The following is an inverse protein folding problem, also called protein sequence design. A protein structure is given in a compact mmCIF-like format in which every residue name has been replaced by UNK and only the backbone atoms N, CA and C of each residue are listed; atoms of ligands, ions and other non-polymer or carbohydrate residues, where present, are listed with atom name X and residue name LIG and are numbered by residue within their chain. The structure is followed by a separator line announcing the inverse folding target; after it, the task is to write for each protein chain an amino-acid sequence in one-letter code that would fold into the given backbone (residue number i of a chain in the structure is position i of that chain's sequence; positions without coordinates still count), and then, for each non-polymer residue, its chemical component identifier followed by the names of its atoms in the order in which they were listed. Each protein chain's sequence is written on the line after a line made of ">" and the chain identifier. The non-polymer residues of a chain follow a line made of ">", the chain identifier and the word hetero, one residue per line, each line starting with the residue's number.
data_IF_544789738290
#
_entry.id   IF_544789738290
#
_cell.length_a   1.000
_cell.length_b   1.000
_cell.length_c   1.000
_cell.angle_alpha   90.00
_cell.angle_beta   90.00
_cell.angle_gamma   90.00
#
_symmetry.space_group_name_H-M   'P 1'
#
loop_
_entity.id
_entity.type
_entity.pdbx_description
1 polymer ?
#
# COMPACT_ATOMS: atom_id res chain seq x y z
N UNK A 1 -2.68 -35.18 33.31
CA UNK A 1 -2.19 -34.28 33.19
C UNK A 1 -1.91 -34.14 31.90
N UNK A 2 -2.62 -34.24 30.25
CA UNK A 2 -1.86 -33.58 28.93
C UNK A 2 -2.05 -32.57 28.55
N UNK A 3 -3.06 -31.31 29.01
CA UNK A 3 -4.24 -31.03 28.19
C UNK A 3 -2.84 -29.50 27.48
N UNK A 4 -1.89 -29.37 28.20
CA UNK A 4 -1.37 -28.35 28.00
C UNK A 4 -0.19 -28.08 26.55
N UNK A 5 -0.24 -28.76 25.11
CA UNK A 5 0.65 -28.81 24.17
C UNK A 5 -0.52 -28.46 23.50
N UNK A 6 -2.03 -28.55 23.22
CA UNK A 6 -2.56 -28.15 21.96
C UNK A 6 -2.11 -26.46 22.00
N UNK A 7 -2.80 -26.21 23.04
CA UNK A 7 -2.80 -24.30 22.97
C UNK A 7 -2.00 -24.02 22.09
N UNK A 8 -0.47 -24.07 22.49
CA UNK A 8 0.53 -23.30 22.32
C UNK A 8 0.60 -23.58 20.49
N UNK A 9 0.16 -24.49 20.13
CA UNK A 9 -0.09 -25.06 18.70
C UNK A 9 -0.78 -23.78 18.10
N UNK A 10 -1.85 -23.75 18.67
CA UNK A 10 -2.97 -22.73 17.46
C UNK A 10 -2.48 -21.75 17.73
N UNK A 11 -2.07 -20.74 18.69
CA UNK A 11 -1.44 -19.19 18.81
C UNK A 11 -0.33 -19.63 17.93
N UNK A 12 0.44 -20.15 17.23
CA UNK A 12 1.70 -19.91 16.12
C UNK A 12 0.69 -19.76 15.28
N UNK A 13 0.17 -20.84 14.47
CA UNK A 13 -0.51 -20.98 13.05
C UNK A 13 -1.44 -19.86 13.18
N UNK A 14 -2.26 -19.22 13.95
CA UNK A 14 -3.38 -17.88 13.68
C UNK A 14 -2.31 -16.31 13.56
N UNK A 15 -1.47 -16.67 14.15
CA UNK A 15 -0.25 -15.38 13.72
C UNK A 15 0.27 -15.05 12.16
N UNK A 16 0.81 -16.44 11.91
CA UNK A 16 1.07 -16.60 10.37
C UNK A 16 -0.01 -16.51 9.75
N UNK A 17 -0.70 -17.21 9.52
CA UNK A 17 -1.90 -16.33 8.71
C UNK A 17 -2.43 -14.87 8.29
N UNK A 18 -2.40 -14.74 9.81
CA UNK A 18 -2.40 -13.13 9.84
C UNK A 18 -1.66 -12.22 8.99
N UNK A 19 -0.06 -12.47 9.34
CA UNK A 19 1.03 -11.15 8.72
C UNK A 19 0.79 -11.57 7.37
N UNK A 20 0.92 -12.90 6.78
CA UNK A 20 0.22 -13.26 5.41
C UNK A 20 -0.51 -12.49 4.33
N UNK A 21 -1.59 -12.37 5.11
CA UNK A 21 -2.95 -11.36 4.86
C UNK A 21 -2.75 -9.51 4.69
N UNK A 22 -1.62 -9.22 5.64
CA UNK A 22 -1.09 -7.68 6.11
C UNK A 22 -0.21 -7.94 4.46
N UNK A 23 0.86 -8.69 4.78
CA UNK A 23 1.90 -8.48 3.75
C UNK A 23 1.32 -8.64 2.19
N UNK A 24 0.07 -9.72 2.05
CA UNK A 24 -0.28 -9.44 0.78
C UNK A 24 -1.34 -8.76 0.29
N UNK A 25 -2.00 -7.83 1.47
CA UNK A 25 -2.69 -6.35 1.40
C UNK A 25 -1.98 -5.17 1.50
N UNK A 26 -0.90 -4.94 1.76
CA UNK A 26 0.42 -4.10 1.64
C UNK A 26 1.20 -3.91 -0.01
N UNK A 27 1.41 -5.60 -0.31
CA UNK A 27 2.12 -5.71 -1.36
C UNK A 27 0.96 -4.94 -2.95
N UNK A 28 -0.20 -5.24 -2.56
CA UNK A 28 -1.40 -5.48 -3.77
C UNK A 28 -1.84 -3.33 -3.95
N UNK A 29 -1.45 -3.14 -2.06
CA UNK A 29 -1.88 -1.44 -2.66
C UNK A 29 -0.84 -0.78 -2.76
N UNK A 30 0.65 -1.46 -2.67
CA UNK A 30 1.88 -1.13 -3.89
C UNK A 30 1.94 -0.90 -4.80
N UNK A 31 1.64 -2.45 -5.30
CA UNK A 31 0.65 -2.31 -6.36
C UNK A 31 0.41 -1.20 -7.49
N UNK A 32 -0.87 -1.11 -7.10
CA UNK A 32 -1.93 -0.13 -7.22
C UNK A 32 -1.27 0.79 -7.32
N UNK A 33 -0.79 2.10 -6.56
CA UNK A 33 -0.17 2.87 -6.17
C UNK A 33 1.23 3.14 -7.24
N UNK A 34 1.87 2.35 -7.56
CA UNK A 34 2.84 2.17 -8.73
C UNK A 34 2.46 2.27 -10.40
N UNK A 35 0.94 1.51 -10.66
CA UNK A 35 0.44 1.59 -11.58
C UNK A 35 -0.05 2.85 -11.43
N UNK A 36 -0.97 3.61 -10.29
CA UNK A 36 -1.33 5.06 -11.02
C UNK A 36 0.09 6.60 -11.31
N UNK A 37 1.37 6.08 -10.27
CA UNK A 37 1.92 6.77 -10.48
C UNK A 37 2.36 6.44 -12.51
N UNK A 38 2.88 5.99 -12.52
CA UNK A 38 3.60 5.58 -13.68
C UNK A 38 3.29 4.51 -14.58
N UNK A 39 1.52 4.46 -14.65
CA UNK A 39 1.36 3.44 -15.57
C UNK A 39 0.87 4.02 -16.68
N UNK A 40 0.94 5.51 -16.73
CA UNK A 40 0.37 6.23 -17.76
C UNK A 40 1.88 6.43 -18.57
N UNK A 41 3.12 6.75 -17.88
CA UNK A 41 4.38 6.86 -18.46
C UNK A 41 4.73 5.71 -19.61
N UNK A 42 4.46 4.28 -18.85
CA UNK A 42 4.63 3.22 -19.19
C UNK A 42 4.07 3.32 -20.89
N UNK A 43 2.43 3.34 -20.57
CA UNK A 43 1.92 3.02 -21.90
C UNK A 43 2.36 4.77 -22.90
N UNK A 44 2.38 5.14 -22.87
CA UNK A 44 3.10 6.74 -23.82
C UNK A 44 4.14 5.96 -24.08
N UNK A 45 5.25 5.39 -23.29
CA UNK A 45 6.81 4.73 -24.08
C UNK A 45 6.22 3.49 -24.94
N UNK A 46 5.19 3.20 -24.73
CA UNK A 46 4.88 1.64 -25.22
C UNK A 46 4.77 2.25 -26.75
N UNK A 47 3.76 3.30 -27.06
CA UNK A 47 3.10 3.88 -28.02
C UNK A 47 4.30 5.02 -29.18
N UNK A 48 4.98 5.52 -28.15
CA UNK A 48 6.81 6.00 -28.85
C UNK A 48 7.71 4.82 -29.64
N UNK A 49 7.59 4.07 -28.72
CA UNK A 49 8.23 3.00 -28.97
C UNK A 49 7.79 1.72 -30.26
N UNK A 50 6.20 1.68 -30.11
CA UNK A 50 5.40 0.92 -31.16
C UNK A 50 5.67 1.36 -33.02
N UNK A 51 5.61 2.85 -32.64
CA UNK A 51 5.81 3.85 -33.67
C UNK A 51 7.48 3.76 -34.76
N UNK A 52 8.41 2.88 -33.56
CA UNK A 52 9.43 3.16 -34.20
C UNK A 52 9.74 2.05 -35.04
N UNK A 53 10.42 2.89 -36.31
CA UNK A 53 11.17 1.58 -37.08
C UNK A 53 12.09 0.45 -36.56
N UNK A 54 12.84 0.86 -35.84
CA UNK A 54 13.71 0.07 -35.11
C UNK A 54 12.79 -0.80 -33.83
N UNK A 55 11.68 -1.27 -33.71
CA UNK A 55 11.09 -2.01 -32.72
C UNK A 55 11.40 -3.32 -32.31
N UNK A 56 12.47 -3.67 -31.83
CA UNK A 56 12.57 -5.08 -30.99
C UNK A 56 11.99 -5.11 -29.91
N UNK A 57 10.85 -5.93 -29.70
CA UNK A 57 9.80 -6.09 -28.77
C UNK A 57 10.75 -6.51 -27.32
N UNK A 58 11.62 -7.39 -27.60
CA UNK A 58 12.29 -7.93 -26.51
C UNK A 58 12.90 -6.95 -25.63
N UNK A 59 13.88 -5.76 -26.28
CA UNK A 59 14.55 -4.98 -25.98
C UNK A 59 13.59 -3.71 -25.45
N UNK A 60 12.61 -3.86 -26.31
CA UNK A 60 11.78 -2.44 -25.68
C UNK A 60 10.53 -2.90 -24.73
N UNK A 61 10.03 -4.01 -24.22
CA UNK A 61 9.57 -4.34 -22.84
C UNK A 61 10.58 -4.04 -21.55
N UNK A 62 11.51 -4.18 -21.83
CA UNK A 62 12.22 -3.36 -20.00
C UNK A 62 12.23 -2.47 -19.90
N UNK A 63 12.51 -1.47 -20.89
CA UNK A 63 12.07 0.03 -21.72
C UNK A 63 11.07 0.84 -20.57
N UNK A 64 10.41 -0.54 -21.55
CA UNK A 64 8.37 0.24 -21.08
C UNK A 64 8.22 -0.24 -19.56
N UNK A 65 8.75 -1.24 -19.09
CA UNK A 65 8.57 -1.56 -17.62
C UNK A 65 9.47 -1.13 -16.64
N UNK A 66 10.63 -0.05 -16.62
CA UNK A 66 11.54 0.04 -16.01
C UNK A 66 10.82 1.30 -15.09
N UNK A 67 10.12 2.42 -15.59
CA UNK A 67 9.32 3.24 -15.06
C UNK A 67 8.54 2.80 -13.79
N UNK A 68 7.74 1.70 -13.94
CA UNK A 68 6.70 0.92 -13.31
C UNK A 68 8.04 0.59 -12.40
N UNK A 69 8.93 -0.53 -12.70
CA UNK A 69 9.56 -0.88 -11.34
C UNK A 69 10.37 0.42 -10.57
N UNK A 70 10.65 1.59 -11.07
CA UNK A 70 11.42 2.40 -10.17
C UNK A 70 9.73 2.85 -9.21
N UNK A 71 8.80 3.03 -9.94
CA UNK A 71 7.91 3.61 -9.06
C UNK A 71 7.18 2.45 -8.09
N UNK A 72 7.77 1.33 -8.35
CA UNK A 72 6.74 0.48 -7.15
C UNK A 72 8.12 0.13 -6.40
N UNK A 73 9.13 0.36 -6.51
CA UNK A 73 10.45 0.05 -5.27
C UNK A 73 10.08 1.77 -4.32
N UNK A 74 9.91 2.96 -4.82
CA UNK A 74 9.86 4.02 -4.35
C UNK A 74 8.70 3.44 -3.51
N UNK A 75 7.32 3.58 -4.08
CA UNK A 75 6.24 3.61 -3.27
C UNK A 75 6.38 2.38 -1.73
N UNK A 76 6.66 1.21 -2.48
CA UNK A 76 7.02 0.67 -1.13
C UNK A 76 8.71 0.66 -0.22
N UNK A 77 9.64 1.89 -0.74
CA UNK A 77 9.78 2.74 0.79
C UNK A 77 9.09 3.29 1.25
N UNK A 78 8.43 4.43 0.91
CA UNK A 78 7.36 5.43 1.03
C UNK A 78 6.27 4.82 2.50
N UNK A 79 6.16 3.36 1.65
CA UNK A 79 5.54 2.64 2.46
C UNK A 79 5.78 1.75 3.93
N UNK A 80 6.79 1.79 3.81
CA UNK A 80 7.74 1.01 4.62
C UNK A 80 8.20 2.48 5.87
N UNK A 81 8.37 3.39 5.23
CA UNK A 81 9.26 4.72 6.09
C UNK A 81 8.34 5.56 6.34
N UNK A 82 6.70 5.69 5.90
CA UNK A 82 6.08 6.50 5.87
C UNK A 82 4.48 6.04 6.25
N UNK A 83 4.42 4.84 5.49
CA UNK A 83 2.38 4.59 5.58
C UNK A 83 2.76 3.20 6.94
N UNK A 84 3.65 2.91 7.61
CA UNK A 84 3.62 1.60 8.34
C UNK A 84 3.57 2.86 10.00
N UNK A 85 4.88 3.80 10.16
CA UNK A 85 4.70 4.51 11.23
C UNK A 85 3.10 5.72 11.13
N UNK A 86 2.84 5.57 10.30
CA UNK A 86 1.12 6.61 10.39
C UNK A 86 0.28 5.64 10.51
N UNK A 87 0.46 4.34 10.28
CA UNK A 87 -0.74 3.31 10.51
C UNK A 87 -0.80 3.54 12.38
N UNK A 88 0.56 3.19 12.64
CA UNK A 88 0.65 3.11 13.73
C UNK A 88 0.00 4.10 14.54
N UNK A 89 0.68 5.60 14.52
CA UNK A 89 -0.15 7.01 14.52
C UNK A 89 -1.81 7.11 14.78
N UNK A 90 -2.22 6.34 13.51
CA UNK A 90 -3.90 6.16 13.41
C UNK A 90 -4.42 5.40 14.35
N UNK A 91 -3.75 4.05 14.33
CA UNK A 91 -4.38 3.04 15.14
C UNK A 91 -4.83 3.50 16.32
N UNK A 92 -3.82 4.31 17.37
CA UNK A 92 -4.15 4.75 18.34
C UNK A 92 -5.28 6.13 18.30
N UNK A 93 -5.45 6.60 17.37
CA UNK A 93 -6.59 7.39 17.26
C UNK A 93 -8.12 6.98 17.04
N UNK A 94 -9.45 7.03 17.97
CA UNK A 94 -10.48 6.23 17.16
C UNK A 94 -10.91 5.90 15.89
N UNK A 95 -10.27 7.13 14.85
CA UNK A 95 -10.81 7.45 13.83
C UNK A 95 -10.17 7.17 12.77
N UNK A 96 -9.53 5.97 12.24
CA UNK A 96 -9.15 5.40 11.38
C UNK A 96 -10.21 5.28 10.03
N UNK A 97 -9.66 6.21 9.28
CA UNK A 97 -10.65 6.40 8.33
C UNK A 97 -9.67 6.50 6.03
N UNK A 98 -10.00 5.89 5.83
CA UNK A 98 -8.99 5.45 3.97
C UNK A 98 -8.53 7.07 3.65
N UNK A 99 -9.76 8.01 3.68
CA UNK A 99 -9.61 9.61 3.17
C UNK A 99 -8.18 9.60 4.07
N UNK A 100 -8.00 9.69 5.21
CA UNK A 100 -6.73 10.04 5.84
C UNK A 100 -5.53 9.48 5.74
N UNK A 101 -5.66 8.05 5.44
CA UNK A 101 -4.33 7.72 4.97
C UNK A 101 -4.42 8.18 3.35
N UNK A 102 -5.40 8.12 2.26
CA UNK A 102 -5.50 8.98 0.99
C UNK A 102 -4.54 10.12 1.28
N UNK A 103 -5.14 11.20 1.92
CA UNK A 103 -4.61 12.27 1.89
C UNK A 103 -3.12 12.69 2.49
N UNK A 104 -2.63 11.74 3.35
CA UNK A 104 -0.92 11.89 3.75
C UNK A 104 -0.11 10.98 2.85
N UNK A 105 -1.09 10.17 2.39
CA UNK A 105 0.16 9.45 1.13
C UNK A 105 0.30 10.41 0.06
N UNK A 106 -0.85 10.87 -0.55
CA UNK A 106 -0.67 11.74 -1.65
C UNK A 106 0.58 13.34 -0.83
N UNK A 107 0.10 13.67 -0.14
CA UNK A 107 0.80 14.97 0.27
C UNK A 107 2.54 14.59 0.95
N UNK A 108 2.66 13.20 1.15
CA UNK A 108 4.02 13.26 0.93
C UNK A 108 4.67 12.02 -0.18
N UNK A 109 3.60 11.93 -0.97
CA UNK A 109 3.80 11.04 -2.30
C UNK A 109 4.21 12.57 -3.35
N UNK A 110 3.56 14.02 -3.07
CA UNK A 110 3.89 15.20 -3.70
C UNK A 110 5.17 15.47 -3.07
N UNK A 111 5.23 16.20 -1.92
CA UNK A 111 6.62 16.78 -0.90
C UNK A 111 7.30 15.99 -0.90
N UNK A 112 8.06 14.46 -1.09
CA UNK A 112 9.25 13.98 -1.44
C UNK A 112 9.83 14.40 -2.27
N UNK A 113 9.50 13.81 -3.74
CA UNK A 113 9.73 14.47 -5.16
C UNK A 113 10.00 15.60 -5.39
N UNK A 114 8.84 16.25 -4.72
CA UNK A 114 9.30 17.81 -4.82
C UNK A 114 10.43 18.40 -4.36
N UNK A 115 10.73 17.91 -2.82
CA UNK A 115 11.72 18.37 -2.35
C UNK A 115 12.81 17.72 -3.23
N UNK A 116 13.45 16.81 -3.77
CA UNK A 116 14.35 15.98 -4.31
C UNK A 116 14.41 16.76 -5.61
N UNK A 117 13.86 17.03 -6.22
CA UNK A 117 13.38 18.05 -7.24
C UNK A 117 14.47 19.42 -7.66
N UNK A 118 13.75 19.77 -5.98
CA UNK A 118 14.12 21.53 -5.69
C UNK A 118 15.31 21.13 -5.80
N UNK A 119 15.86 20.70 -4.80
CA UNK A 119 17.72 19.98 -4.36
C UNK A 119 18.44 19.87 -5.53
N UNK A 120 18.00 19.18 -6.22
CA UNK A 120 18.91 18.64 -7.65
C UNK A 120 18.61 19.63 -8.78
N UNK A 121 18.08 20.60 -8.63
CA UNK A 121 18.17 21.97 -9.87
C UNK A 121 17.51 21.53 -11.01
N UNK A 122 16.20 20.80 -10.88
CA UNK A 122 15.59 20.24 -11.92
C UNK A 122 14.64 21.50 -12.00
N UNK A 123 14.25 21.68 -13.47
CA UNK A 123 13.30 22.81 -13.95
C UNK A 123 11.62 22.31 -12.87
N UNK A 124 11.00 23.02 -13.50
CA UNK A 124 9.93 23.43 -12.77
C UNK A 124 8.97 21.92 -13.31
N UNK A 125 9.56 21.69 -14.87
CA UNK A 125 8.84 20.19 -15.20
C UNK A 125 9.58 19.31 -14.62
N UNK A 126 10.64 18.51 -14.57
CA UNK A 126 10.68 17.62 -13.20
C UNK A 126 9.59 17.99 -12.03
N UNK A 127 8.96 18.56 -12.04
CA UNK A 127 8.04 18.70 -10.78
C UNK A 127 6.79 18.52 -10.98
N UNK A 128 6.58 18.51 -12.13
CA UNK A 128 5.15 18.05 -12.70
C UNK A 128 5.28 16.23 -13.07
N UNK A 129 6.49 16.12 -13.37
CA UNK A 129 6.78 14.56 -13.95
C UNK A 129 7.28 13.69 -12.84
N UNK A 130 7.87 14.05 -11.75
CA UNK A 130 7.65 12.89 -9.99
C UNK A 130 6.67 13.57 -8.99
N UNK A 131 6.38 14.61 -9.28
CA UNK A 131 5.62 15.13 -7.91
C UNK A 131 4.29 14.73 -8.14
N UNK A 132 3.60 15.06 -9.32
CA UNK A 132 2.33 14.68 -9.45
C UNK A 132 2.25 13.11 -9.42
N UNK A 133 2.61 12.52 -10.37
CA UNK A 133 2.69 10.99 -9.97
C UNK A 133 3.11 10.62 -8.84
N UNK A 134 3.79 11.15 -7.72
CA UNK A 134 3.88 10.65 -6.70
C UNK A 134 3.10 10.86 -5.83
N UNK A 135 2.06 12.14 -5.72
CA UNK A 135 0.87 12.38 -5.45
C UNK A 135 0.08 11.32 -5.33
N UNK A 136 -0.44 10.79 -6.55
CA UNK A 136 -1.12 9.75 -7.37
C UNK A 136 -0.81 8.74 -7.09
N UNK A 137 0.06 7.84 -7.03
CA UNK A 137 0.62 6.73 -6.57
C UNK A 137 0.78 6.65 -4.59
N UNK A 138 0.68 7.65 -4.04
CA UNK A 138 0.69 7.65 -2.74
C UNK A 138 -0.56 7.98 -2.38
N UNK A 139 -1.36 8.60 -2.89
CA UNK A 139 -3.08 8.62 -2.63
C UNK A 139 -3.93 7.23 -2.76
N UNK A 140 -3.19 6.82 -3.93
CA UNK A 140 -4.16 5.06 -4.06
C UNK A 140 -3.44 4.31 -3.33
N UNK A 141 -2.38 4.73 -3.14
CA UNK A 141 -1.95 3.73 -2.03
C UNK A 141 -2.21 3.57 -0.73
N UNK A 142 -2.34 5.06 -0.08
CA UNK A 142 -2.85 5.02 1.09
C UNK A 142 -4.31 4.73 0.92
N UNK A 143 -5.17 4.68 -0.06
CA UNK A 143 -6.56 4.90 0.28
C UNK A 143 -6.94 3.66 -0.17
N UNK A 144 -5.88 2.76 -0.87
CA UNK A 144 -6.21 1.22 -1.00
C UNK A 144 -5.82 0.09 0.63
N UNK A 145 -4.96 0.63 1.33
CA UNK A 145 -4.02 0.58 2.63
C UNK A 145 -5.49 0.65 3.44
N UNK A 146 -5.64 2.13 3.45
CA UNK A 146 -6.73 2.34 4.69
C UNK A 146 -8.20 1.66 4.55
N UNK A 147 -9.02 1.59 3.07
CA UNK A 147 -9.93 0.62 3.23
C UNK A 147 -9.85 -0.89 3.31
N UNK A 148 -8.65 -1.39 3.46
CA UNK A 148 -8.50 -2.58 3.87
C UNK A 148 -8.39 -2.93 5.10
N UNK A 149 -7.47 -1.39 5.81
CA UNK A 149 -7.58 -1.78 7.51
C UNK A 149 -9.06 -1.08 7.75
N UNK A 150 -9.70 -0.72 7.09
CA UNK A 150 -10.97 -0.51 8.12
C UNK A 150 -11.72 -1.44 8.14
N UNK A 151 -11.77 -2.52 6.96
CA UNK A 151 -12.61 -3.79 6.63
C UNK A 151 -12.37 -5.17 7.63
N UNK A 152 -10.92 -4.27 8.15
CA UNK A 152 -10.23 -5.59 9.21
C UNK A 152 -10.87 -5.59 10.46
N UNK A 153 -10.66 -3.50 11.03
CA UNK A 153 -11.14 -3.67 12.11
C UNK A 153 -12.82 -4.05 12.50
N UNK A 154 -13.49 -3.87 11.09
CA UNK A 154 -14.83 -3.73 11.50
C UNK A 154 -15.14 -5.40 11.61
N UNK A 155 -14.65 -6.22 10.48
CA UNK A 155 -14.81 -7.96 11.19
C UNK A 155 -14.28 -8.18 12.53
N UNK A 156 -13.55 -7.44 13.54
CA UNK A 156 -12.63 -8.10 14.57
C UNK A 156 -13.92 -7.46 15.41
N UNK A 157 -14.62 -6.46 15.24
CA UNK A 157 -15.94 -5.91 16.02
C UNK A 157 -17.35 -7.29 15.63
N UNK A 158 -17.30 -7.46 14.64
CA UNK A 158 -18.18 -8.33 14.29
C UNK A 158 -18.39 -9.61 15.31
N UNK A 159 -16.72 -10.23 14.89
CA UNK A 159 -16.57 -11.21 15.56
C UNK A 159 -16.76 -11.45 17.04
N UNK A 160 -15.45 -10.03 17.75
CA UNK A 160 -16.30 -9.89 19.24
C UNK A 160 -17.71 -9.54 19.64
N UNK A 161 -18.27 -9.52 18.63
CA UNK A 161 -20.14 -9.42 19.34
C UNK A 161 -20.64 -10.46 19.13
N UNK A 162 -20.28 -11.51 18.22
CA UNK A 162 -20.49 -12.92 18.29
C UNK A 162 -20.36 -13.59 19.19
N UNK A 163 -19.40 -13.50 19.89
CA UNK A 163 -18.57 -14.48 21.18
C UNK A 163 -19.69 -13.73 22.21
N UNK A 164 -19.89 -12.30 22.53
CA UNK A 164 -20.38 -12.21 23.54
C UNK A 164 -21.95 -12.61 23.88
N UNK A 165 -22.34 -12.71 22.71
CA UNK A 165 -23.68 -12.51 22.57
C UNK A 165 -24.07 -14.87 22.44
N UNK A 166 -23.05 -15.37 23.04
CA UNK A 166 -23.07 -17.03 23.10
C UNK A 166 -23.59 -17.19 24.20
N UNK A 167 -24.92 -16.94 24.53
CA UNK A 167 -25.58 -17.35 25.69
C UNK A 167 -25.18 -18.96 26.67
N UNK A 168 -24.24 -19.70 26.04
CA UNK A 168 -23.72 -20.76 26.83
C UNK A 168 -22.24 -20.24 27.95
N UNK A 169 -21.84 -19.18 27.37
CA UNK A 169 -21.13 -18.58 28.24
C UNK A 169 -21.31 -17.77 29.79
N UNK A 170 -23.06 -17.13 29.22
CA UNK A 170 -23.61 -17.07 30.63
C UNK A 170 -23.93 -17.90 31.43
N UNK A 171 -24.33 -18.87 31.27
CA UNK A 171 -24.51 -20.19 32.04
C UNK A 171 -23.63 -20.68 33.36
N UNK A 172 -22.20 -20.26 32.44
CA UNK A 172 -21.21 -21.15 33.26
C UNK A 172 -21.02 -20.25 34.71
N UNK A 173 -21.26 -19.09 34.55
CA UNK A 173 -20.97 -17.88 35.75
C UNK A 173 -21.86 -18.19 36.87
#
# INVERSE_FOLDING_TARGET
>A
MTSSRSTFSQITETSERLRLKHLGAALFSISLGALAGSGWISVWMLIDIAESPYFDFANSFGLVLAPLGVAWILTAIGFVVIGLPLTMMLSESEGECPKRYAAAGAFFGFLVPAFITSVSGLNSQGLLLFALPGLAAGAVTGMSWGRWRARFVNRSEDDNSRRRSNPIHDLIH
#
